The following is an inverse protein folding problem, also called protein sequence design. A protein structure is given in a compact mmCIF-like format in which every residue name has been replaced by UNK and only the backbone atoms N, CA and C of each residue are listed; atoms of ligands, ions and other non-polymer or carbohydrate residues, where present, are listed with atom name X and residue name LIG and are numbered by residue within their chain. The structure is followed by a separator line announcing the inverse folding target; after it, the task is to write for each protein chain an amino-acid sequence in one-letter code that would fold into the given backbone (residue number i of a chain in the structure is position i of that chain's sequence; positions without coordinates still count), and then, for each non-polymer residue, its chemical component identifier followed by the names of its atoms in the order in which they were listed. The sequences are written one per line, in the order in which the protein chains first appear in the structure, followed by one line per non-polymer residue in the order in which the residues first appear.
data_IF_098185025896
#
_entry.id   IF_098185025896
#
_cell.length_a   1.000
_cell.length_b   1.000
_cell.length_c   1.000
_cell.angle_alpha   90.00
_cell.angle_beta   90.00
_cell.angle_gamma   90.00
#
_symmetry.space_group_name_H-M   'P 1'
#
loop_
_entity.id
_entity.type
_entity.pdbx_description
1 polymer ?
#
# COMPACT_ATOMS: atom_id res chain seq x y z
N UNK A 1 -35.38 42.75 46.61
CA UNK A 1 -35.97 41.29 46.74
C UNK A 1 -35.93 40.30 45.98
N UNK A 2 -35.13 39.73 45.81
CA UNK A 2 -35.32 38.12 45.07
C UNK A 2 -33.82 37.31 45.26
N UNK A 3 -33.46 37.23 46.21
CA UNK A 3 -32.69 36.35 46.90
C UNK A 3 -32.17 35.00 45.91
N UNK A 4 -31.19 34.61 45.12
CA UNK A 4 -31.24 33.35 44.46
C UNK A 4 -29.75 32.98 44.84
N UNK A 5 -30.22 31.87 45.69
CA UNK A 5 -29.05 31.09 46.68
C UNK A 5 -27.85 30.06 45.67
N UNK A 6 -26.81 30.29 45.67
CA UNK A 6 -25.73 29.29 45.13
C UNK A 6 -26.16 27.92 45.62
N UNK A 7 -26.50 26.75 44.82
CA UNK A 7 -26.35 25.66 45.10
C UNK A 7 -25.54 25.00 44.70
N UNK A 8 -24.60 24.45 45.65
CA UNK A 8 -23.01 24.04 45.11
C UNK A 8 -23.32 22.72 45.17
N UNK A 9 -23.28 22.03 45.02
CA UNK A 9 -23.46 20.05 44.81
C UNK A 9 -22.00 20.13 44.50
N UNK A 10 -21.75 19.19 45.65
CA UNK A 10 -19.97 18.61 46.05
C UNK A 10 -20.44 17.43 45.70
N UNK A 11 -19.84 16.79 44.16
CA UNK A 11 -19.61 15.57 43.68
C UNK A 11 -18.61 14.90 44.47
N UNK A 12 -18.81 13.65 45.47
CA UNK A 12 -18.06 12.75 45.75
C UNK A 12 -17.54 11.77 44.95
N UNK A 13 -16.83 11.71 44.05
CA UNK A 13 -15.84 10.76 43.83
C UNK A 13 -15.70 9.28 44.02
N UNK A 14 -15.91 8.16 43.79
CA UNK A 14 -15.46 6.67 44.50
C UNK A 14 -14.48 6.68 44.34
N UNK A 15 -13.80 6.44 45.38
CA UNK A 15 -12.24 6.36 45.54
C UNK A 15 -11.68 5.10 44.37
N UNK A 16 -11.45 4.72 43.31
CA UNK A 16 -11.02 3.58 42.78
C UNK A 16 -9.69 3.00 42.78
N UNK A 17 -9.62 2.39 44.04
CA UNK A 17 -8.06 1.42 44.40
C UNK A 17 -7.41 1.07 43.00
N UNK A 18 -6.29 1.81 42.81
CA UNK A 18 -5.64 1.04 41.62
C UNK A 18 -5.19 0.01 41.74
N UNK A 19 -4.89 -0.95 40.87
CA UNK A 19 -4.52 -2.37 40.92
C UNK A 19 -2.85 -2.71 41.08
N UNK A 20 -3.02 -3.17 42.08
CA UNK A 20 -1.04 -3.61 42.36
C UNK A 20 -0.29 -4.21 41.38
N UNK A 21 0.50 -3.17 40.91
CA UNK A 21 1.14 -3.91 39.81
C UNK A 21 1.92 -5.22 40.41
N UNK A 22 1.64 -6.58 39.57
CA UNK A 22 2.11 -7.58 39.47
C UNK A 22 3.86 -7.58 38.60
N UNK A 23 4.84 -7.50 39.21
CA UNK A 23 5.85 -7.51 38.57
C UNK A 23 5.57 -8.86 37.74
N UNK A 24 5.67 -8.85 36.00
CA UNK A 24 5.96 -9.81 35.40
C UNK A 24 6.74 -10.53 35.10
N UNK A 25 7.51 -11.83 35.35
CA UNK A 25 8.03 -12.47 35.49
C UNK A 25 9.05 -12.58 33.90
N UNK A 26 10.35 -12.00 33.91
CA UNK A 26 11.81 -11.18 32.60
C UNK A 26 11.10 -12.19 31.31
N UNK A 27 11.39 -13.26 32.03
CA UNK A 27 10.70 -14.53 30.58
C UNK A 27 9.72 -14.37 30.31
N UNK A 28 8.30 -13.81 30.77
CA UNK A 28 7.08 -13.43 30.01
C UNK A 28 6.98 -12.22 29.30
N UNK A 29 8.42 -11.14 29.62
CA UNK A 29 8.84 -9.94 28.43
C UNK A 29 9.09 -10.30 27.37
N UNK A 30 10.24 -10.89 27.75
CA UNK A 30 11.05 -11.85 26.57
C UNK A 30 10.13 -12.85 25.33
N UNK A 31 9.02 -13.35 25.94
CA UNK A 31 8.26 -14.10 24.69
C UNK A 31 7.29 -12.97 24.17
N UNK A 32 6.45 -12.31 24.22
CA UNK A 32 5.92 -11.11 24.07
C UNK A 32 6.77 -10.45 23.31
N UNK A 33 7.70 -9.93 23.50
CA UNK A 33 9.01 -9.10 22.37
C UNK A 33 8.84 -9.80 21.05
N UNK A 34 9.12 -11.17 21.30
CA UNK A 34 9.32 -12.33 20.07
C UNK A 34 8.18 -12.67 19.40
N UNK A 35 6.80 -12.87 20.26
CA UNK A 35 5.45 -12.72 18.99
C UNK A 35 5.51 -11.45 18.58
N UNK A 36 5.67 -10.30 18.91
CA UNK A 36 4.97 -9.29 18.16
C UNK A 36 6.50 -8.66 16.92
N UNK A 37 7.52 -9.53 17.07
CA UNK A 37 8.22 -9.53 15.89
C UNK A 37 7.77 -10.46 15.06
N UNK A 38 7.65 -11.27 14.90
CA UNK A 38 7.05 -12.56 14.17
C UNK A 38 5.72 -12.34 13.62
N UNK A 39 5.23 -11.09 13.76
CA UNK A 39 3.71 -10.72 13.35
C UNK A 39 3.51 -10.12 12.19
N UNK A 40 4.71 -9.18 11.60
CA UNK A 40 4.60 -7.95 10.92
C UNK A 40 5.73 -7.98 9.66
N UNK A 41 6.72 -9.25 9.90
CA UNK A 41 7.66 -9.07 9.29
C UNK A 41 7.20 -9.75 7.74
N UNK A 42 6.85 -8.90 6.96
CA UNK A 42 7.04 -9.51 5.58
C UNK A 42 8.41 -10.63 5.10
N UNK A 43 7.05 -11.55 4.69
CA UNK A 43 8.62 -12.97 3.73
C UNK A 43 8.87 -13.01 2.31
N UNK A 44 8.88 -11.17 2.40
CA UNK A 44 8.96 -11.05 0.67
C UNK A 44 10.19 -10.33 0.86
N UNK A 45 10.83 -10.01 2.20
CA UNK A 45 12.22 -9.26 1.36
C UNK A 45 13.24 -10.38 1.16
N UNK A 46 13.07 -11.77 1.22
CA UNK A 46 14.34 -12.86 0.96
C UNK A 46 14.12 -13.29 -0.40
N UNK A 47 13.40 -12.82 -1.21
CA UNK A 47 13.32 -13.44 -2.23
C UNK A 47 14.30 -12.18 -3.28
N UNK A 48 14.85 -10.86 -3.31
CA UNK A 48 15.22 -9.92 -4.09
C UNK A 48 16.53 -9.81 -3.86
N UNK A 49 17.58 -10.49 -3.44
CA UNK A 49 19.07 -10.13 -3.49
C UNK A 49 19.36 -11.19 -4.05
N UNK A 50 19.79 -11.50 -5.19
CA UNK A 50 20.38 -12.30 -6.13
C UNK A 50 21.43 -11.57 -6.47
N UNK A 51 22.50 -11.42 -5.45
CA UNK A 51 23.42 -10.23 -5.58
C UNK A 51 24.28 -11.21 -7.08
N UNK A 52 24.70 -10.14 -7.84
CA UNK A 52 25.09 -11.04 -9.33
C UNK A 52 26.38 -10.99 -9.52
N UNK A 53 27.47 -11.61 -8.14
CA UNK A 53 29.21 -11.41 -7.88
C UNK A 53 29.50 -13.02 -7.22
N UNK A 54 29.32 -14.08 -7.95
CA UNK A 54 30.65 -14.73 -7.93
C UNK A 54 30.20 -15.95 -8.86
N UNK A 55 31.11 -16.35 -10.23
CA UNK A 55 30.79 -17.24 -11.28
C UNK A 55 32.04 -18.29 -10.48
N UNK A 56 31.63 -18.97 -9.87
CA UNK A 56 31.81 -19.99 -9.39
C UNK A 56 30.97 -21.07 -9.52
N UNK A 57 31.62 -22.21 -10.20
CA UNK A 57 30.60 -23.32 -10.90
C UNK A 57 29.46 -24.05 -10.06
N UNK A 58 28.81 -23.21 -9.87
CA UNK A 58 27.45 -24.19 -9.17
C UNK A 58 27.63 -25.07 -9.56
N UNK A 59 27.31 -26.15 -8.23
CA UNK A 59 26.51 -28.15 -9.04
C UNK A 59 25.84 -27.69 -9.49
N UNK A 60 25.29 -28.62 -10.70
CA UNK A 60 24.33 -28.49 -12.17
C UNK A 60 22.80 -29.01 -10.74
N UNK A 61 22.19 -27.58 -10.58
CA UNK A 61 20.75 -28.07 -10.05
C UNK A 61 19.90 -28.66 -10.90
N UNK A 62 19.51 -29.72 -10.85
CA UNK A 62 18.45 -30.76 -11.68
C UNK A 62 17.75 -29.48 -11.65
N UNK A 63 16.92 -28.88 -13.09
CA UNK A 63 16.35 -28.32 -13.68
C UNK A 63 14.80 -28.10 -12.64
N UNK A 64 14.09 -27.46 -12.11
CA UNK A 64 13.22 -27.58 -10.87
C UNK A 64 12.36 -26.77 -12.15
N UNK A 65 11.22 -27.62 -12.56
CA UNK A 65 9.98 -27.48 -13.43
C UNK A 65 8.82 -27.05 -12.58
N UNK A 66 8.27 -25.60 -12.74
CA UNK A 66 6.85 -24.98 -12.12
C UNK A 66 5.72 -25.44 -12.91
N UNK A 67 4.45 -26.08 -12.02
CA UNK A 67 3.09 -25.80 -12.92
C UNK A 67 2.74 -25.39 -12.16
N UNK A 68 1.73 -23.82 -12.86
CA UNK A 68 0.59 -22.96 -12.08
C UNK A 68 -0.53 -23.51 -12.83
N UNK A 69 -1.40 -23.80 -11.79
CA UNK A 69 -2.92 -23.87 -12.20
C UNK A 69 -3.53 -22.68 -12.64
N UNK A 70 -4.52 -22.32 -13.25
CA UNK A 70 -5.54 -21.69 -13.63
C UNK A 70 -6.04 -20.77 -12.20
N UNK A 71 -6.46 -21.47 -11.24
CA UNK A 71 -6.65 -21.50 -9.96
C UNK A 71 -5.52 -20.46 -9.08
N UNK A 72 -4.15 -20.84 -9.16
CA UNK A 72 -3.68 -20.24 -8.76
C UNK A 72 -3.11 -18.97 -9.42
N UNK A 73 -2.95 -18.74 -10.64
CA UNK A 73 -2.77 -17.44 -11.39
C UNK A 73 -3.61 -16.48 -10.99
N UNK A 74 -5.68 -17.17 -10.85
CA UNK A 74 -6.08 -16.13 -10.34
C UNK A 74 -6.29 -15.38 -8.78
N UNK A 75 -6.09 -16.54 -8.23
CA UNK A 75 -5.20 -16.41 -7.01
C UNK A 75 -4.30 -14.95 -6.44
N UNK A 76 -3.26 -14.98 -7.61
CA UNK A 76 -1.72 -14.15 -7.37
C UNK A 76 -2.38 -12.99 -7.84
N UNK A 77 -3.23 -12.50 -9.11
CA UNK A 77 -3.75 -11.69 -9.38
C UNK A 77 -4.76 -11.11 -9.15
N UNK A 78 -5.53 -11.64 -9.05
CA UNK A 78 -7.02 -10.92 -8.48
C UNK A 78 -7.06 -11.05 -6.76
N UNK A 79 -6.74 -11.87 -6.15
CA UNK A 79 -6.49 -12.36 -4.69
C UNK A 79 -7.79 -13.04 -4.11
N UNK A 80 -8.46 -13.26 -4.87
CA UNK A 80 -9.68 -14.43 -4.85
C UNK A 80 -8.78 -15.34 -3.52
N UNK A 81 -10.31 -15.86 -2.55
CA UNK A 81 -9.83 -16.45 -1.64
C UNK A 81 -10.23 -17.62 -2.36
N UNK A 82 -9.27 -18.73 -1.43
CA UNK A 82 -9.39 -19.88 -1.48
C UNK A 82 -10.63 -20.36 -0.88
N UNK A 83 -11.62 -21.09 -1.27
CA UNK A 83 -12.38 -22.44 -0.51
C UNK A 83 -11.40 -23.06 0.09
N UNK A 84 -11.37 -22.88 1.63
CA UNK A 84 -10.32 -23.65 2.48
C UNK A 84 -11.00 -24.97 2.15
N UNK A 85 -9.94 -26.10 2.12
CA UNK A 85 -10.06 -27.30 1.82
C UNK A 85 -11.23 -28.19 2.90
N UNK A 86 -12.54 -29.17 1.81
CA UNK A 86 -13.02 -29.42 2.92
C UNK A 86 -12.77 -30.45 3.92
N UNK A 87 -13.33 -30.85 5.22
CA UNK A 87 -13.25 -31.63 6.11
C UNK A 87 -14.23 -32.41 5.55
N UNK A 88 -13.65 -33.99 5.82
CA UNK A 88 -15.05 -35.05 5.69
C UNK A 88 -15.80 -35.08 7.08
N UNK A 89 -17.02 -34.31 6.64
CA UNK A 89 -18.10 -35.01 7.82
C UNK A 89 -18.74 -36.01 7.98
N UNK A 90 -18.54 -37.59 8.20
CA UNK A 90 -19.20 -38.31 8.20
C UNK A 90 -19.41 -38.95 6.75
N UNK A 91 -18.28 -39.11 5.92
CA UNK A 91 -17.90 -39.55 4.53
C UNK A 91 -18.58 -39.22 3.36
N UNK A 92 -19.18 -37.85 3.72
CA UNK A 92 -19.45 -36.60 2.62
C UNK A 92 -18.45 -35.76 2.55
N UNK A 93 -17.66 -35.07 1.62
CA UNK A 93 -17.17 -34.27 1.04
C UNK A 93 -18.27 -33.04 0.95
N UNK A 94 -18.02 -32.48 2.17
CA UNK A 94 -18.68 -30.79 2.27
C UNK A 94 -17.29 -30.07 2.10
N UNK A 95 -17.27 -28.93 1.29
CA UNK A 95 -16.30 -28.03 1.09
C UNK A 95 -16.83 -26.59 2.05
N UNK A 96 -15.97 -26.07 2.98
CA UNK A 96 -16.06 -25.00 3.30
C UNK A 96 -15.73 -23.59 2.38
N UNK A 97 -17.38 -23.47 2.27
CA UNK A 97 -16.54 -21.88 1.56
C UNK A 97 -16.85 -20.64 2.48
N UNK A 98 -15.39 -20.46 3.27
CA UNK A 98 -15.72 -19.07 4.11
C UNK A 98 -15.85 -17.89 3.19
N UNK A 99 -16.65 -17.11 3.25
CA UNK A 99 -16.85 -16.08 2.57
C UNK A 99 -16.98 -14.77 3.41
N UNK A 100 -16.23 -13.50 3.19
CA UNK A 100 -16.15 -12.48 4.07
C UNK A 100 -17.59 -11.27 3.84
N UNK A 101 -18.57 -11.39 4.48
CA UNK A 101 -19.52 -10.70 4.02
C UNK A 101 -19.55 -9.22 5.21
N UNK A 102 -19.55 -8.47 4.97
CA UNK A 102 -19.74 -7.07 5.57
C UNK A 102 -18.48 -7.21 6.82
N UNK A 103 -17.54 -7.56 6.55
CA UNK A 103 -16.24 -8.37 7.46
C UNK A 103 -16.22 -9.17 8.63
N UNK A 104 -17.94 -9.73 8.43
CA UNK A 104 -18.26 -11.46 9.32
C UNK A 104 -17.60 -13.03 8.14
N UNK A 105 -16.92 -13.33 8.67
CA UNK A 105 -16.54 -14.70 7.79
C UNK A 105 -18.09 -15.69 8.18
N UNK A 106 -18.56 -15.92 6.78
CA UNK A 106 -19.56 -16.54 7.02
C UNK A 106 -19.01 -18.10 6.59
N UNK A 107 -19.27 -18.88 7.15
CA UNK A 107 -19.14 -20.40 6.68
C UNK A 107 -20.23 -21.20 6.17
N UNK A 108 -20.20 -21.58 4.43
CA UNK A 108 -21.27 -22.06 4.46
C UNK A 108 -20.79 -23.55 4.06
N UNK A 109 -21.44 -24.59 4.10
CA UNK A 109 -21.08 -25.74 3.46
C UNK A 109 -21.90 -26.01 2.43
N UNK A 110 -21.27 -26.25 1.17
CA UNK A 110 -21.87 -26.75 -0.22
C UNK A 110 -21.48 -28.02 -0.23
N UNK A 111 -22.13 -28.56 -0.94
CA UNK A 111 -22.02 -30.21 -1.26
C UNK A 111 -20.93 -30.26 -2.95
N UNK A 112 -19.81 -30.91 -2.50
CA UNK A 112 -18.45 -30.79 -3.62
C UNK A 112 -19.07 -31.18 -4.98
N UNK A 113 -19.86 -31.92 -4.99
CA UNK A 113 -20.67 -31.93 -6.42
C UNK A 113 -21.11 -30.91 -6.67
N UNK A 114 -21.32 -30.14 -6.86
CA UNK A 114 -21.79 -28.42 -6.80
C UNK A 114 -20.88 -27.56 -6.39
N UNK A 115 -19.96 -27.98 -6.19
CA UNK A 115 -18.37 -26.98 -6.54
C UNK A 115 -17.51 -26.61 -7.43
N UNK A 116 -18.32 -27.95 -8.45
CA UNK A 116 -17.11 -28.51 -9.36
C UNK A 116 -18.02 -27.79 -10.85
N UNK A 117 -19.09 -27.62 -10.59
CA UNK A 117 -19.77 -27.02 -11.71
C UNK A 117 -20.19 -25.51 -11.94
N UNK A 118 -20.17 -24.88 -10.58
CA UNK A 118 -20.70 -23.68 -9.91
C UNK A 118 -19.59 -22.79 -9.97
N UNK A 119 -18.22 -23.25 -9.69
CA UNK A 119 -17.35 -22.06 -9.29
C UNK A 119 -15.93 -21.91 -10.00
N UNK A 120 -16.67 -22.01 -11.42
CA UNK A 120 -15.73 -21.13 -12.37
C UNK A 120 -15.37 -20.21 -12.43
N UNK A 121 -14.14 -19.59 -13.01
CA UNK A 121 -12.77 -18.08 -12.94
C UNK A 121 -13.67 -17.29 -13.46
N UNK A 122 -15.16 -17.14 -13.89
CA UNK A 122 -15.72 -15.64 -13.94
C UNK A 122 -15.77 -15.16 -12.50
N UNK A 123 -16.09 -15.79 -11.52
CA UNK A 123 -16.35 -15.35 -10.10
C UNK A 123 -15.07 -14.24 -10.40
N UNK A 124 -14.04 -15.08 -10.04
CA UNK A 124 -12.25 -14.16 -9.62
C UNK A 124 -12.64 -12.52 -10.06
N UNK A 125 -12.54 -12.69 -11.64
CA UNK A 125 -12.56 -11.46 -12.32
C UNK A 125 -13.60 -10.44 -11.99
N UNK A 126 -15.11 -10.82 -11.98
CA UNK A 126 -16.26 -10.12 -11.34
C UNK A 126 -16.32 -9.69 -10.07
N UNK A 127 -15.79 -10.41 -8.85
CA UNK A 127 -15.38 -9.71 -7.98
C UNK A 127 -14.27 -8.84 -7.81
N UNK A 128 -13.03 -8.94 -8.67
CA UNK A 128 -11.74 -8.01 -8.78
C UNK A 128 -12.09 -6.60 -9.17
N UNK A 129 -13.42 -7.23 -10.29
CA UNK A 129 -14.11 -5.60 -10.71
C UNK A 129 -15.08 -5.08 -10.18
N UNK A 130 -15.31 -5.47 -9.43
CA UNK A 130 -16.71 -4.89 -8.40
C UNK A 130 -16.10 -4.31 -7.39
N UNK A 131 -14.92 -4.90 -6.65
CA UNK A 131 -14.00 -4.67 -5.81
C UNK A 131 -13.56 -3.12 -5.91
N UNK A 132 -12.50 -3.37 -7.31
CA UNK A 132 -11.95 -2.20 -7.53
C UNK A 132 -12.42 -1.01 -8.18
N UNK A 133 -13.85 -1.16 -8.57
CA UNK A 133 -15.07 -0.03 -8.76
C UNK A 133 -15.28 0.98 -7.76
N UNK A 134 -15.63 -0.33 -7.27
CA UNK A 134 -16.01 0.69 -5.17
C UNK A 134 -15.03 1.49 -4.88
N UNK A 135 -14.01 0.57 -5.02
CA UNK A 135 -12.25 1.70 -4.29
C UNK A 135 -12.65 2.73 -5.10
N UNK A 136 -12.56 2.59 -6.59
CA UNK A 136 -12.61 4.05 -7.38
C UNK A 136 -13.85 5.15 -6.78
N UNK A 137 -14.76 4.57 -6.71
CA UNK A 137 -16.01 5.19 -6.19
C UNK A 137 -15.86 5.88 -4.79
N UNK A 138 -14.95 5.18 -3.97
CA UNK A 138 -14.71 5.38 -2.84
C UNK A 138 -13.61 6.96 -2.99
N UNK A 139 -12.65 7.01 -3.57
CA UNK A 139 -11.63 7.79 -4.47
C UNK A 139 -12.56 9.17 -4.87
N UNK A 140 -13.71 8.82 -5.86
CA UNK A 140 -14.25 9.95 -6.78
C UNK A 140 -15.22 10.65 -5.44
N UNK A 141 -15.94 10.22 -4.73
CA UNK A 141 -16.41 10.73 -3.62
C UNK A 141 -15.66 11.45 -2.62
N UNK A 142 -14.33 10.65 -2.76
CA UNK A 142 -13.22 11.80 -1.75
C UNK A 142 -13.02 13.04 -2.28
N UNK A 143 -12.69 12.93 -3.23
CA UNK A 143 -12.37 14.20 -3.97
C UNK A 143 -13.74 14.92 -4.83
N UNK A 144 -14.82 14.13 -5.45
CA UNK A 144 -15.47 15.22 -4.64
C UNK A 144 -16.43 16.08 -4.07
N UNK A 145 -16.04 15.48 -2.35
CA UNK A 145 -16.27 16.03 -0.87
C UNK A 145 -15.20 17.16 -1.01
N UNK A 146 -13.67 17.62 -1.20
CA UNK A 146 -13.07 18.71 -1.12
C UNK A 146 -12.80 19.34 -2.13
N UNK A 147 -13.33 18.90 -3.78
CA UNK A 147 -13.41 20.33 -5.03
C UNK A 147 -14.18 20.32 -5.22
N UNK A 148 -15.55 19.70 -4.80
CA UNK A 148 -16.85 20.02 -5.83
C UNK A 148 -17.07 19.58 -6.82
N UNK A 149 -16.71 18.50 -7.24
CA UNK A 149 -17.03 17.73 -8.35
C UNK A 149 -18.19 18.03 -9.04
N UNK A 150 -18.47 18.19 -10.18
CA UNK A 150 -19.66 18.14 -11.06
C UNK A 150 -20.10 16.95 -11.35
N UNK A 151 -21.21 16.63 -11.63
CA UNK A 151 -21.60 15.31 -12.25
C UNK A 151 -20.94 14.58 -13.60
N UNK A 152 -20.78 15.32 -14.46
CA UNK A 152 -19.56 15.57 -15.29
C UNK A 152 -18.78 14.93 -15.26
N UNK A 153 -17.94 15.80 -14.46
CA UNK A 153 -16.27 15.53 -14.04
C UNK A 153 -16.77 13.77 -13.10
N UNK A 154 -17.58 13.68 -12.57
CA UNK A 154 -17.34 12.56 -11.72
C UNK A 154 -17.56 11.44 -12.81
N UNK A 155 -18.65 11.59 -13.98
CA UNK A 155 -18.92 10.92 -15.18
C UNK A 155 -17.57 9.92 -15.76
N UNK A 156 -16.64 11.42 -15.88
CA UNK A 156 -15.52 10.92 -16.66
C UNK A 156 -14.28 9.99 -15.85
N UNK A 157 -14.18 10.68 -14.20
CA UNK A 157 -13.38 9.81 -13.67
C UNK A 157 -14.08 8.56 -13.53
N UNK A 158 -15.08 8.13 -13.47
CA UNK A 158 -15.89 6.83 -13.27
C UNK A 158 -15.47 5.84 -14.41
N UNK A 159 -15.16 6.62 -15.73
CA UNK A 159 -14.98 6.14 -17.07
C UNK A 159 -13.37 6.01 -17.08
N UNK A 160 -12.59 6.89 -16.54
CA UNK A 160 -11.30 6.64 -16.26
C UNK A 160 -10.69 5.63 -15.46
N UNK A 161 -11.81 5.53 -14.50
CA UNK A 161 -11.11 4.59 -13.39
C UNK A 161 -11.75 2.76 -14.29
N UNK A 162 -12.91 2.94 -14.84
CA UNK A 162 -13.14 1.47 -15.56
C UNK A 162 -11.72 1.48 -16.56
N UNK A 163 -11.57 2.20 -17.16
CA UNK A 163 -10.58 1.65 -17.79
C UNK A 163 -9.31 1.84 -17.44
N UNK A 164 -8.93 1.81 -16.10
CA UNK A 164 -7.96 1.43 -15.50
C UNK A 164 -8.05 -0.13 -15.19
N UNK A 165 -9.03 -0.33 -14.53
CA UNK A 165 -9.89 -2.23 -14.07
C UNK A 165 -9.77 -2.92 -15.49
N UNK A 166 -10.32 -2.47 -16.63
CA UNK A 166 -10.04 -3.26 -17.73
C UNK A 166 -8.95 -3.56 -18.20
N UNK A 167 -7.57 -2.21 -18.13
CA UNK A 167 -6.81 -2.76 -18.75
C UNK A 167 -5.67 -4.02 -17.77
N UNK A 168 -5.95 -3.88 -16.58
CA UNK A 168 -5.40 -4.62 -15.56
C UNK A 168 -5.99 -5.80 -15.61
N UNK A 169 -7.28 -6.44 -16.27
CA UNK A 169 -7.73 -7.89 -16.45
C UNK A 169 -7.21 -8.13 -17.92
N UNK A 170 -7.27 -6.99 -18.81
CA UNK A 170 -6.40 -7.30 -20.02
C UNK A 170 -5.22 -7.77 -19.93
N UNK A 171 -4.18 -7.22 -19.05
CA UNK A 171 -2.98 -7.59 -19.34
C UNK A 171 -3.17 -9.19 -18.46
N UNK A 172 -3.74 -9.22 -17.32
CA UNK A 172 -3.79 -10.58 -16.54
C UNK A 172 -4.09 -11.77 -17.92
N UNK A 173 -5.09 -11.53 -18.74
CA UNK A 173 -5.33 -12.67 -19.71
C UNK A 173 -4.70 -13.12 -20.86
N UNK A 174 -3.41 -11.63 -20.96
CA UNK A 174 -2.60 -11.90 -21.86
C UNK A 174 -1.41 -13.06 -21.36
N UNK A 175 -0.84 -12.48 -19.74
CA UNK A 175 0.00 -13.24 -18.82
C UNK A 175 -0.80 -15.27 -18.69
N UNK A 176 -1.81 -14.89 -18.53
CA UNK A 176 -2.70 -16.22 -17.98
C UNK A 176 -2.13 -17.42 -18.97
N UNK A 177 -2.06 -17.33 -20.04
CA UNK A 177 -1.61 -18.61 -21.32
C UNK A 177 -0.14 -18.52 -20.84
N UNK A 178 0.65 -17.84 -20.26
CA UNK A 178 2.14 -18.02 -20.55
C UNK A 178 2.50 -18.75 -19.21
N UNK A 179 2.24 -18.58 -17.97
CA UNK A 179 1.83 -18.88 -16.95
C UNK A 179 1.04 -20.71 -16.43
N UNK A 180 0.20 -20.79 -17.38
CA UNK A 180 -0.47 -22.03 -17.05
C UNK A 180 -0.97 -23.12 -18.05
N UNK A 181 0.00 -22.68 -19.26
CA UNK A 181 -0.35 -23.82 -20.68
C UNK A 181 0.73 -24.97 -20.60
N UNK A 182 1.95 -24.88 -19.78
CA UNK A 182 2.67 -25.99 -20.20
C UNK A 182 3.51 -25.56 -18.73
N UNK A 183 4.31 -27.04 -18.30
CA UNK A 183 5.13 -26.25 -17.41
C UNK A 183 6.47 -25.77 -18.01
N UNK A 184 7.03 -25.05 -16.68
CA UNK A 184 8.09 -24.00 -17.14
C UNK A 184 9.55 -24.22 -16.12
N UNK A 185 10.54 -23.79 -17.13
CA UNK A 185 11.73 -23.69 -16.24
C UNK A 185 11.51 -22.91 -15.45
N UNK A 186 12.98 -23.25 -14.37
CA UNK A 186 13.27 -22.01 -12.99
C UNK A 186 13.47 -20.38 -13.88
N UNK A 187 14.00 -20.64 -15.00
CA UNK A 187 14.18 -18.74 -15.68
C UNK A 187 13.34 -18.50 -16.08
N UNK A 188 11.94 -19.16 -16.94
CA UNK A 188 11.02 -18.99 -17.73
C UNK A 188 9.82 -18.35 -16.53
N UNK A 189 10.01 -19.01 -14.95
CA UNK A 189 9.46 -18.92 -14.13
C UNK A 189 9.63 -17.35 -13.64
N UNK A 190 10.64 -17.37 -13.16
CA UNK A 190 11.66 -16.09 -13.16
C UNK A 190 11.03 -14.55 -13.38
N UNK A 191 11.44 -14.91 -14.83
CA UNK A 191 10.88 -13.71 -16.15
C UNK A 191 9.44 -13.61 -15.71
N UNK A 192 8.89 -14.77 -16.32
CA UNK A 192 6.66 -14.36 -15.86
C UNK A 192 6.63 -13.81 -14.65
N UNK A 193 7.17 -14.30 -13.11
CA UNK A 193 7.12 -13.80 -12.27
C UNK A 193 7.02 -12.33 -12.37
N UNK A 194 8.35 -11.70 -12.21
CA UNK A 194 8.76 -10.25 -12.78
C UNK A 194 7.73 -9.45 -13.73
N UNK A 195 6.93 -10.18 -14.82
CA UNK A 195 6.01 -9.72 -15.36
C UNK A 195 4.98 -9.48 -14.86
N UNK A 196 4.09 -10.35 -13.62
CA UNK A 196 3.50 -10.89 -13.08
C UNK A 196 3.62 -9.69 -11.98
N UNK A 197 4.51 -8.86 -11.26
CA UNK A 197 4.67 -8.34 -10.21
C UNK A 197 4.07 -6.69 -10.24
N UNK A 198 3.66 -5.79 -11.98
CA UNK A 198 2.95 -4.96 -11.24
C UNK A 198 1.45 -5.49 -11.19
N UNK A 199 0.61 -6.53 -11.98
CA UNK A 199 -0.63 -6.90 -11.42
C UNK A 199 -0.84 -6.75 -9.77
N UNK A 200 0.14 -7.79 -8.94
CA UNK A 200 0.35 -8.26 -7.66
C UNK A 200 0.61 -6.36 -7.03
N UNK A 201 1.45 -5.34 -7.34
CA UNK A 201 1.16 -4.50 -6.96
C UNK A 201 -0.30 -3.50 -6.84
N UNK A 202 -0.59 -3.67 -7.98
CA UNK A 202 -2.26 -2.99 -8.24
C UNK A 202 -3.27 -3.42 -7.31
N UNK A 203 -2.96 -4.71 -7.07
CA UNK A 203 -4.22 -5.70 -6.16
C UNK A 203 -3.54 -5.05 -4.43
N UNK A 204 -2.20 -5.31 -4.11
CA UNK A 204 -2.02 -4.77 -3.04
C UNK A 204 -2.15 -3.56 -2.80
N UNK A 205 -1.47 -2.40 -3.28
CA UNK A 205 -1.75 -0.68 -3.22
C UNK A 205 -2.99 -0.05 -3.82
N UNK A 206 -3.91 -0.97 -4.67
CA UNK A 206 -5.34 -0.28 -5.33
C UNK A 206 -4.55 -0.01 -6.93
N UNK A 207 -5.57 0.50 -7.41
CA UNK A 207 -5.89 0.40 -9.04
C UNK A 207 -4.98 2.17 -9.56
N UNK A 208 -5.33 3.07 -8.15
CA UNK A 208 -5.50 4.33 -8.49
C UNK A 208 -4.04 4.84 -7.89
N UNK A 209 -2.84 4.34 -9.05
CA UNK A 209 -1.72 4.47 -9.28
C UNK A 209 -1.18 6.57 -9.33
N UNK A 210 -0.14 6.54 -9.68
CA UNK A 210 -0.33 7.94 -9.98
C UNK A 210 0.02 7.77 -11.74
N UNK A 211 0.44 7.03 -12.24
CA UNK A 211 0.48 6.66 -13.68
C UNK A 211 -0.74 6.20 -13.88
N UNK A 212 -2.21 6.12 -13.71
CA UNK A 212 -3.37 5.52 -13.86
C UNK A 212 -4.20 6.68 -14.56
N UNK A 213 -4.91 6.08 -15.65
CA UNK A 213 -5.66 7.12 -16.22
C UNK A 213 -6.77 7.86 -15.78
N UNK A 214 -7.08 7.33 -14.27
CA UNK A 214 -7.66 7.88 -13.30
C UNK A 214 -7.01 9.30 -13.21
N UNK A 215 -5.97 9.18 -12.30
CA UNK A 215 -4.79 10.37 -11.97
C UNK A 215 -4.97 11.01 -13.07
N UNK A 216 -3.97 10.79 -14.19
CA UNK A 216 -4.61 11.71 -15.52
C UNK A 216 -5.73 12.53 -15.61
N UNK A 217 -6.26 11.76 -15.54
CA UNK A 217 -8.06 12.29 -16.10
C UNK A 217 -8.07 13.16 -15.07
N UNK A 218 -8.28 13.14 -13.51
CA UNK A 218 -8.04 14.06 -12.33
C UNK A 218 -7.52 15.38 -13.18
N UNK A 219 -6.30 14.92 -13.10
CA UNK A 219 -5.13 16.72 -13.07
C UNK A 219 -5.88 17.02 -14.32
N UNK A 220 -6.57 16.72 -15.42
CA UNK A 220 -6.87 17.38 -16.59
C UNK A 220 -8.44 17.45 -16.98
N UNK A 221 -8.98 17.26 -15.63
CA UNK A 221 -10.85 17.55 -15.55
C UNK A 221 -11.34 18.61 -14.88
N UNK A 222 -10.16 18.77 -13.77
CA UNK A 222 -10.37 20.12 -12.44
C UNK A 222 -10.05 21.05 -13.09
N UNK A 223 -10.82 22.53 -12.56
CA UNK A 223 -10.65 23.96 -12.68
C UNK A 223 -9.72 24.26 -12.05
N UNK A 224 -9.11 25.47 -12.60
CA UNK A 224 -7.96 25.93 -11.93
C UNK A 224 -8.06 26.30 -10.66
N UNK A 225 -9.43 26.78 -10.41
CA UNK A 225 -9.82 26.65 -8.52
C UNK A 225 -9.94 25.39 -7.88
N UNK A 226 -10.54 24.42 -8.46
CA UNK A 226 -10.60 22.87 -7.89
C UNK A 226 -8.95 22.67 -7.89
N UNK A 227 -7.99 22.62 -8.94
CA UNK A 227 -6.90 22.17 -9.17
C UNK A 227 -5.91 22.78 -7.72
N UNK A 228 -5.92 24.12 -7.40
CA UNK A 228 -5.62 24.61 -6.48
C UNK A 228 -6.07 24.13 -4.97
N UNK A 229 -7.40 23.80 -4.67
CA UNK A 229 -7.98 23.05 -3.72
C UNK A 229 -7.29 21.61 -3.36
N UNK A 230 -7.14 21.07 -4.66
CA UNK A 230 -6.60 19.70 -4.97
C UNK A 230 -5.47 19.57 -3.89
N UNK A 231 -4.15 20.27 -5.18
CA UNK A 231 -2.82 20.34 -4.63
C UNK A 231 -2.31 20.64 -2.81
N UNK A 232 -3.76 21.85 -2.48
CA UNK A 232 -3.66 22.07 -0.92
C UNK A 232 -3.66 21.00 0.02
N UNK A 233 -4.88 19.79 -0.68
CA UNK A 233 -5.13 18.77 -0.09
C UNK A 233 -4.26 17.80 0.06
N UNK A 234 -3.66 17.54 -0.72
CA UNK A 234 -2.40 16.54 -1.36
C UNK A 234 -1.20 16.91 -0.73
N UNK A 235 -0.59 18.10 -0.65
CA UNK A 235 0.04 18.52 0.34
C UNK A 235 -0.11 18.41 1.87
N UNK A 236 -1.49 18.20 2.45
CA UNK A 236 -1.70 18.11 3.98
C UNK A 236 -1.54 16.97 4.11
N UNK A 237 -1.97 15.67 2.95
CA UNK A 237 -1.95 14.08 3.43
C UNK A 237 -0.47 13.98 3.63
N UNK A 238 0.73 14.76 2.31
CA UNK A 238 2.23 14.31 2.34
C UNK A 238 2.79 14.77 3.83
N UNK A 239 1.94 15.99 4.26
CA UNK A 239 2.32 16.72 5.35
C UNK A 239 2.41 14.79 6.82
N UNK A 240 1.13 15.07 6.83
CA UNK A 240 0.64 13.71 7.50
C UNK A 240 0.96 12.34 6.91
N UNK A 241 1.64 12.42 6.24
CA UNK A 241 2.46 10.75 5.75
C UNK A 241 4.11 10.73 5.98
N UNK A 242 4.04 11.74 5.89
CA UNK A 242 5.95 12.50 6.58
C UNK A 242 6.27 12.06 8.07
N UNK A 243 4.97 12.96 8.49
CA UNK A 243 4.88 12.80 10.33
C UNK A 243 5.02 11.32 10.43
N UNK A 244 3.89 10.47 10.19
CA UNK A 244 3.71 9.56 10.60
C UNK A 244 4.90 8.31 10.42
N UNK A 245 5.65 8.71 8.73
CA UNK A 245 7.01 7.84 8.75
C UNK A 245 7.87 8.34 9.70
N UNK A 246 8.34 9.28 9.98
CA UNK A 246 9.12 9.62 11.30
C UNK A 246 8.85 9.13 12.40
N UNK A 247 7.34 8.99 13.12
CA UNK A 247 6.74 8.46 13.78
C UNK A 247 7.38 6.91 13.84
N UNK A 248 7.19 6.37 13.21
CA UNK A 248 7.57 4.92 12.61
C UNK A 248 8.79 4.75 13.18
N UNK A 249 9.90 5.59 12.51
CA UNK A 249 11.43 5.57 12.69
C UNK A 249 11.52 5.36 14.08
N UNK A 250 11.07 6.89 14.52
CA UNK A 250 11.28 7.21 15.99
C UNK A 250 11.03 5.34 17.19
N UNK A 251 10.37 4.83 16.96
CA UNK A 251 9.78 3.42 17.71
C UNK A 251 10.46 1.99 16.83
N UNK A 252 11.57 2.48 15.92
CA UNK A 252 12.46 1.20 15.71
C UNK A 252 13.63 1.24 16.94
N UNK A 253 14.35 -0.09 16.77
CA UNK A 253 14.61 -0.10 17.69
C UNK A 253 16.49 1.04 17.75
N UNK A 254 16.84 1.19 17.19
CA UNK A 254 17.46 2.56 16.89
C UNK A 254 17.09 3.64 16.12
N UNK A 255 16.16 3.83 16.69
CA UNK A 255 15.41 5.15 16.52
C UNK A 255 15.96 6.33 16.93
N UNK A 256 15.60 7.67 16.55
CA UNK A 256 15.77 8.77 16.88
C UNK A 256 14.82 9.73 17.77
N UNK A 257 14.99 10.35 18.52
CA UNK A 257 13.84 11.55 18.77
C UNK A 257 14.20 12.74 18.42
N UNK A 258 13.06 12.90 17.51
CA UNK A 258 12.81 14.68 17.48
C UNK A 258 11.87 15.62 18.40
N UNK A 259 12.22 16.75 19.27
CA UNK A 259 11.52 17.55 19.43
C UNK A 259 10.21 17.79 18.88
N UNK A 260 9.24 18.32 19.06
CA UNK A 260 8.05 18.72 18.59
C UNK A 260 8.18 19.97 17.37
N UNK A 261 8.94 20.85 17.87
CA UNK A 261 9.59 21.82 17.26
C UNK A 261 10.15 21.24 15.54
N UNK A 262 11.38 20.69 16.18
CA UNK A 262 12.33 19.95 14.82
C UNK A 262 11.62 19.22 13.92
N UNK A 263 10.72 18.46 14.71
CA UNK A 263 10.28 17.63 13.81
C UNK A 263 8.91 18.45 12.73
N UNK A 264 8.33 19.43 13.41
CA UNK A 264 7.44 20.56 12.61
C UNK A 264 8.17 21.21 11.42
N UNK A 265 9.26 21.29 11.74
CA UNK A 265 10.52 21.65 10.68
C UNK A 265 11.02 21.19 9.52
N UNK A 266 11.02 19.68 10.12
CA UNK A 266 11.76 18.50 9.15
C UNK A 266 10.75 18.18 8.32
N UNK A 267 9.57 17.85 8.69
CA UNK A 267 8.18 17.68 7.83
C UNK A 267 8.18 18.73 7.04
N UNK A 268 7.70 19.95 7.24
CA UNK A 268 8.20 21.12 6.23
C UNK A 268 9.19 20.97 5.07
N UNK A 269 10.11 21.33 5.18
CA UNK A 269 11.30 20.91 4.76
C UNK A 269 11.18 19.90 3.52
N UNK A 270 11.08 18.33 3.94
CA UNK A 270 10.65 17.31 3.47
C UNK A 270 9.54 17.64 2.23
N UNK A 271 8.19 18.10 2.91
CA UNK A 271 7.29 17.79 2.09
C UNK A 271 7.39 19.22 0.39
N UNK A 272 7.96 20.71 1.17
CA UNK A 272 8.40 21.51 0.53
C UNK A 272 9.61 21.41 -0.84
N UNK A 273 10.33 20.70 -0.60
CA UNK A 273 11.80 19.94 -1.59
C UNK A 273 11.71 18.57 -1.69
N UNK A 274 11.19 17.28 -1.25
CA UNK A 274 11.13 16.07 -1.36
C UNK A 274 10.00 15.65 -2.50
N UNK A 275 10.66 14.88 -2.99
CA UNK A 275 10.02 13.99 -4.17
C UNK A 275 9.12 13.06 -3.66
N UNK A 276 7.86 13.65 -3.07
CA UNK A 276 7.30 12.48 -2.41
C UNK A 276 5.70 12.13 -3.02
N UNK A 277 5.41 10.73 -2.84
CA UNK A 277 4.15 10.08 -3.81
C UNK A 277 3.10 10.91 -3.46
N UNK A 278 1.65 10.92 -4.24
CA UNK A 278 0.95 11.00 -3.64
C UNK A 278 0.40 10.06 -3.34
N UNK A 279 0.25 8.49 -3.46
CA UNK A 279 -0.43 7.38 -3.35
C UNK A 279 0.11 7.31 -2.34
N UNK A 280 -0.62 6.79 -1.18
CA UNK A 280 -0.76 5.87 0.57
C UNK A 280 0.56 4.72 -0.42
N UNK A 281 1.15 4.87 0.47
CA UNK A 281 2.75 3.89 0.46
C UNK A 281 2.96 3.03 1.84
N UNK A 282 3.01 1.75 2.04
CA UNK A 282 3.05 1.70 3.03
C UNK A 282 4.73 1.19 3.34
N UNK A 283 5.79 1.74 2.14
CA UNK A 283 7.13 1.66 2.21
C UNK A 283 7.36 3.70 1.89
N UNK A 284 6.15 4.36 2.63
CA UNK A 284 6.57 6.06 2.67
C UNK A 284 7.64 6.63 3.34
N UNK A 285 7.87 5.93 4.64
CA UNK A 285 8.91 5.80 5.78
C UNK A 285 10.26 6.00 4.84
N UNK A 286 10.51 4.80 3.90
CA UNK A 286 11.39 4.50 3.27
C UNK A 286 11.82 6.12 2.44
N UNK A 287 10.50 6.10 1.68
CA UNK A 287 10.91 7.38 0.61
C UNK A 287 11.63 8.30 1.43
N UNK A 288 10.50 8.74 2.35
CA UNK A 288 10.80 9.81 3.39
C UNK A 288 12.22 9.96 3.89
N UNK A 289 12.90 8.94 4.11
CA UNK A 289 14.49 8.71 4.76
C UNK A 289 15.30 8.66 3.18
N UNK A 290 14.78 8.67 2.26
CA UNK A 290 15.52 8.69 0.90
C UNK A 290 15.94 10.16 0.54
N UNK A 291 14.40 10.60 0.59
CA UNK A 291 14.24 12.18 0.58
C UNK A 291 15.18 13.29 1.51
N UNK A 292 14.94 12.40 2.93
CA UNK A 292 16.04 13.35 3.54
C UNK A 292 17.36 13.49 3.18
N UNK A 293 17.94 12.13 2.78
CA UNK A 293 18.97 11.88 2.87
C UNK A 293 19.86 12.66 0.79
N UNK A 294 18.62 13.53 0.33
CA UNK A 294 19.05 14.44 -0.55
C UNK A 294 18.56 16.07 0.02
N UNK A 295 17.99 16.02 1.37
CA UNK A 295 17.76 17.29 2.12
C UNK A 295 19.10 17.76 3.16
N UNK A 296 20.41 16.94 3.34
CA UNK A 296 20.57 16.70 4.37
C UNK A 296 21.36 18.58 4.81
N UNK A 297 21.76 19.34 3.70
CA UNK A 297 22.27 20.89 3.78
C UNK A 297 21.01 21.47 4.77
N UNK A 298 19.69 21.22 4.30
CA UNK A 298 18.00 21.90 5.15
C UNK A 298 18.30 21.31 6.49
N UNK A 299 17.89 19.59 6.24
CA UNK A 299 17.89 19.25 8.06
C UNK A 299 18.67 18.95 8.77
N UNK A 300 19.63 18.74 8.49
CA UNK A 300 21.32 18.79 9.35
C UNK A 300 21.00 19.52 10.36
N UNK A 301 21.02 21.55 10.22
CA UNK A 301 20.70 22.47 10.77
C UNK A 301 19.44 22.31 12.12
N UNK A 302 17.95 21.46 11.64
CA UNK A 302 16.88 21.41 12.68
C UNK A 302 17.28 20.08 13.58
N UNK A 303 18.43 19.50 13.74
CA UNK A 303 18.78 18.28 14.65
C UNK A 303 20.03 18.09 15.54
N UNK A 304 20.14 17.55 16.26
CA UNK A 304 21.59 17.53 16.91
C UNK A 304 22.56 16.87 16.34
N UNK A 305 23.76 16.89 16.25
CA UNK A 305 25.00 15.89 15.77
C UNK A 305 24.00 14.56 16.21
N UNK A 306 23.89 14.01 17.50
CA UNK A 306 23.92 13.30 17.81
C UNK A 306 22.66 12.31 17.37
N UNK A 307 21.43 13.28 16.71
CA UNK A 307 20.71 12.95 15.91
C UNK A 307 20.63 12.46 14.57
N UNK A 308 21.34 13.73 14.19
CA UNK A 308 22.09 13.46 12.77
C UNK A 308 22.80 12.20 12.33
N UNK A 309 23.26 11.63 13.09
CA UNK A 309 24.14 10.62 12.99
C UNK A 309 23.27 9.55 13.11
N UNK A 310 22.54 9.14 13.88
CA UNK A 310 21.68 7.88 13.94
C UNK A 310 20.68 8.20 12.74
N UNK A 311 19.93 9.27 12.21
CA UNK A 311 19.41 9.84 10.92
C UNK A 311 19.97 8.85 9.84
N UNK A 312 21.35 9.17 9.89
CA UNK A 312 21.98 9.39 8.25
C UNK A 312 22.20 7.29 8.46
N UNK A 313 22.60 6.85 9.85
CA UNK A 313 22.42 5.21 9.54
C UNK A 313 21.19 4.63 8.64
N UNK A 314 19.96 5.04 9.03
CA UNK A 314 18.66 5.02 8.47
C UNK A 314 18.51 5.21 7.10
N UNK A 315 18.81 6.87 7.04
CA UNK A 315 19.16 7.52 5.64
C UNK A 315 19.93 6.26 4.60
N UNK A 316 20.97 5.48 4.93
CA UNK A 316 22.25 4.53 4.23
C UNK A 316 21.34 3.51 4.26
N UNK A 317 20.87 2.80 5.24
CA UNK A 317 19.82 1.60 4.95
C UNK A 317 18.44 1.74 3.83
N UNK A 318 17.92 2.95 4.06
CA UNK A 318 16.99 3.29 3.39
C UNK A 318 17.48 3.36 1.81
N UNK A 319 18.04 3.97 1.62
CA UNK A 319 19.58 4.04 0.11
C UNK A 319 19.41 2.64 -0.17
N UNK A 320 19.78 1.41 0.36
CA UNK A 320 19.72 0.33 -0.43
C UNK A 320 18.77 -0.10 -0.77
N UNK A 321 17.38 0.31 -0.45
CA UNK A 321 16.49 -0.35 -0.86
C UNK A 321 15.78 0.31 -1.97
N UNK A 322 16.45 1.80 -2.05
CA UNK A 322 15.68 2.98 -2.98
C UNK A 322 15.28 2.00 -4.62
N UNK A 323 16.72 1.30 -5.60
CA UNK A 323 16.24 0.67 -6.57
C UNK A 323 15.14 -0.34 -6.49
N UNK A 324 15.08 -1.09 -5.40
CA UNK A 324 13.64 -1.74 -5.38
C UNK A 324 11.96 -0.96 -4.99
N UNK A 325 12.44 0.26 -4.43
CA UNK A 325 10.94 1.06 -4.72
C UNK A 325 10.86 1.50 -5.96
N UNK A 326 11.65 1.77 -7.03
CA UNK A 326 12.20 2.34 -7.95
C UNK A 326 11.00 1.07 -9.03
N UNK A 327 11.46 -0.33 -9.03
CA UNK A 327 11.12 -1.23 -9.65
C UNK A 327 10.13 -1.83 -9.14
N UNK A 328 9.38 -1.27 -8.26
CA UNK A 328 8.09 -2.00 -7.63
C UNK A 328 7.14 -0.59 -7.56
N UNK A 329 7.42 0.59 -8.53
CA UNK A 329 6.56 1.35 -9.03
C UNK A 329 6.07 1.88 -7.49
N UNK A 330 6.95 2.15 -6.56
CA UNK A 330 6.41 2.54 -4.89
C UNK A 330 7.12 4.39 -4.72
N UNK A 331 8.08 3.95 -5.80
CA UNK A 331 8.68 5.42 -6.33
C UNK A 331 7.66 6.35 -6.80
N UNK A 332 7.83 7.60 -6.38
CA UNK A 332 7.30 8.69 -7.26
C UNK A 332 7.96 8.51 -8.62
N UNK A 333 7.17 8.12 -9.82
CA UNK A 333 7.58 8.77 -10.91
C UNK A 333 7.67 10.21 -11.11
N UNK A 334 9.01 11.06 -10.87
CA UNK A 334 8.97 11.87 -11.50
C UNK A 334 8.28 12.17 -12.52
N UNK A 335 7.56 13.48 -12.91
CA UNK A 335 6.43 14.02 -14.23
C UNK A 335 8.10 13.94 -14.68
N UNK A 336 8.80 13.36 -16.21
CA UNK A 336 10.08 13.47 -16.72
C UNK A 336 9.12 14.56 -17.90
N UNK A 337 9.34 16.10 -17.46
CA UNK A 337 9.02 16.92 -18.14
C UNK A 337 7.71 17.27 -18.64
N UNK A 338 7.17 17.35 -17.97
CA UNK A 338 5.97 17.69 -18.38
C UNK A 338 5.78 19.40 -19.16
N UNK A 339 6.54 19.86 -19.08
CA UNK A 339 6.90 20.92 -19.62
C UNK A 339 6.99 20.98 -21.24
N UNK A 340 6.80 19.68 -22.44
CA UNK A 340 6.40 19.27 -23.06
C UNK A 340 5.10 19.72 -24.09
N UNK A 341 4.36 19.82 -23.13
CA UNK A 341 2.48 20.07 -23.15
C UNK A 341 2.75 21.43 -23.14
N UNK A 342 3.16 22.74 -22.78
CA UNK A 342 3.36 24.11 -22.54
C UNK A 342 3.74 24.59 -23.52
N UNK A 343 4.28 23.60 -24.88
CA UNK A 343 4.62 24.12 -26.19
C UNK A 343 3.16 23.97 -27.21
N UNK A 344 2.23 23.56 -26.67
CA UNK A 344 0.93 23.86 -27.87
C UNK A 344 -0.15 25.15 -27.48
N UNK A 345 -0.26 25.48 -26.69
CA UNK A 345 -0.86 26.21 -26.41
C UNK A 345 -0.49 28.20 -27.16
N UNK A 346 0.73 28.34 -27.33
CA UNK A 346 1.32 29.12 -28.16
C UNK A 346 0.78 29.16 -30.00
N UNK A 347 0.62 27.59 -30.64
CA UNK A 347 0.85 28.22 -32.07
C UNK A 347 -0.63 28.87 -32.79
N UNK A 348 -1.53 29.18 -32.06
CA UNK A 348 -3.09 29.54 -32.80
C UNK A 348 -3.42 30.52 -32.62
N UNK A 349 -2.16 31.49 -32.50
CA UNK A 349 -2.33 33.40 -32.96
C UNK A 349 -1.24 33.56 -33.94
N UNK A 350 -1.97 33.01 -35.39
CA UNK A 350 -1.58 33.78 -36.86
C UNK A 350 -3.00 34.08 -37.13
#
# INVERSE_FOLDING_TARGET
MTDRRDSILASQSPDVAAPSGGRMPALLRRVLVLLVLCGSGNAVAGLLVLQEDEEDAAPAVGGRTYMISEQQFDQMVFGGQQPQVVQRVQGVARAQVVRQVNGVQVIELVPAAELVRNVVPQSAIADFRKRMEANANVEIESVARHVLLTEAQKKKLTLAARGDVEQVITRAAELRPKLTSKPIDQQQYVVLMRELQPLRMTQQFGLIGENSLFRKTLRHTLTDEQRVRWQSLERERQRMAVESALLKCQRMADGFILTGENRRQFVEVVVEHGDLPETRNSYIHYVVLVEAGKLEDRLKPLVSEEVWELLQKQIIQAKQIEATLHRSGQWPVRAADEDDDQGLANSTKE
#
